data_IF_404646126440
#
_entry.id   IF_404646126440
#
_cell.length_a   1.000
_cell.length_b   1.000
_cell.length_c   1.000
_cell.angle_alpha   90.00
_cell.angle_beta   90.00
_cell.angle_gamma   90.00
#
_symmetry.space_group_name_H-M   'P 1'
#
loop_
_entity.id
_entity.type
_entity.pdbx_description
1 polymer ?
#
# COMPACT_ATOMS: atom_id res chain seq x y z
N UNK A 1 5.28 92.34 -41.81
CA UNK A 1 4.16 92.96 -41.63
C UNK A 1 2.98 92.23 -42.22
N UNK A 2 1.88 91.18 -41.21
CA UNK A 2 0.76 90.99 -41.69
C UNK A 2 0.64 90.35 -43.26
N UNK A 3 -0.01 89.36 -42.78
CA UNK A 3 -1.62 88.54 -42.23
C UNK A 3 -1.16 87.34 -43.32
N UNK A 4 -2.18 86.10 -42.52
CA UNK A 4 -2.76 85.15 -43.33
C UNK A 4 -3.22 84.02 -42.58
N UNK A 5 -5.39 84.02 -42.28
CA UNK A 5 -5.83 83.59 -42.54
C UNK A 5 -5.88 82.18 -42.56
N UNK A 6 -6.95 81.52 -41.72
CA UNK A 6 -6.72 79.90 -41.58
C UNK A 6 -8.41 79.66 -41.89
N UNK A 7 -8.65 79.11 -42.90
CA UNK A 7 -9.68 77.91 -42.50
C UNK A 7 -9.79 76.88 -44.07
N UNK A 8 -10.21 75.77 -43.66
CA UNK A 8 -10.52 74.69 -42.52
C UNK A 8 -10.26 72.99 -43.11
N UNK A 9 -10.72 72.36 -42.21
CA UNK A 9 -11.21 70.94 -42.22
C UNK A 9 -10.15 69.65 -42.93
N UNK A 10 -9.82 68.93 -42.50
CA UNK A 10 -9.87 67.43 -42.70
C UNK A 10 -10.20 66.49 -41.07
N UNK A 11 -11.04 65.54 -40.95
CA UNK A 11 -11.81 64.74 -39.66
C UNK A 11 -11.10 63.72 -40.39
N UNK A 12 -10.66 63.35 -39.00
CA UNK A 12 -9.94 62.07 -38.84
C UNK A 12 -10.61 60.77 -37.18
N UNK A 13 -11.58 60.03 -38.35
CA UNK A 13 -12.15 59.37 -37.25
C UNK A 13 -11.22 58.49 -35.98
N UNK A 14 -11.21 57.98 -34.79
CA UNK A 14 -10.72 57.60 -33.74
C UNK A 14 -11.22 56.78 -33.55
N UNK A 15 -11.28 55.33 -33.72
CA UNK A 15 -12.36 54.13 -32.87
C UNK A 15 -11.43 53.77 -31.71
N UNK A 16 -11.83 54.43 -30.41
CA UNK A 16 -11.14 53.65 -29.12
C UNK A 16 -11.90 52.72 -29.00
N UNK A 17 -11.28 51.35 -28.86
CA UNK A 17 -11.44 49.95 -28.80
C UNK A 17 -11.35 50.16 -26.55
N UNK A 18 -12.40 49.96 -26.06
CA UNK A 18 -12.49 49.56 -24.88
C UNK A 18 -12.07 48.22 -24.29
N UNK A 19 -11.15 47.70 -23.25
CA UNK A 19 -10.81 46.59 -23.08
C UNK A 19 -11.28 46.85 -21.85
N UNK A 20 -12.61 45.35 -21.43
CA UNK A 20 -12.87 45.45 -20.44
C UNK A 20 -12.17 44.14 -19.57
N UNK A 21 -10.69 44.53 -18.48
CA UNK A 21 -10.70 44.02 -17.51
C UNK A 21 -11.02 43.55 -17.02
N UNK A 22 -11.57 42.31 -17.26
CA UNK A 22 -12.19 41.19 -16.29
C UNK A 22 -11.20 40.33 -15.15
N UNK A 23 -11.23 41.35 -14.03
CA UNK A 23 -10.70 40.46 -13.00
C UNK A 23 -11.02 39.21 -12.39
N UNK A 24 -11.11 38.08 -12.82
CA UNK A 24 -11.19 37.01 -12.25
C UNK A 24 -10.21 36.83 -11.06
N UNK A 25 -10.46 37.14 -9.78
CA UNK A 25 -10.15 36.50 -8.59
C UNK A 25 -9.92 35.45 -8.46
N UNK A 26 -8.77 34.78 -8.85
CA UNK A 26 -8.49 33.31 -8.24
C UNK A 26 -8.13 33.35 -7.00
N UNK A 27 -9.27 32.50 -6.20
CA UNK A 27 -8.69 32.41 -4.66
C UNK A 27 -7.75 31.52 -4.77
N UNK A 28 -6.39 32.07 -3.93
CA UNK A 28 -5.53 30.75 -3.52
C UNK A 28 -5.48 29.77 -3.18
N UNK A 29 -5.52 28.16 -3.69
CA UNK A 29 -5.90 27.44 -2.90
C UNK A 29 -4.76 27.31 -2.26
N UNK A 30 -5.45 27.10 -0.79
CA UNK A 30 -4.40 26.73 0.47
C UNK A 30 -3.72 25.48 0.15
N UNK A 31 -2.61 25.59 -0.47
CA UNK A 31 -1.93 24.14 -0.22
C UNK A 31 -1.85 23.76 0.98
N UNK A 32 -2.62 23.00 1.44
CA UNK A 32 -2.75 22.34 2.88
C UNK A 32 -1.37 21.25 2.81
N UNK A 33 0.06 22.08 3.64
CA UNK A 33 0.85 21.47 3.60
C UNK A 33 0.63 20.16 3.93
N UNK A 34 1.23 19.08 3.54
CA UNK A 34 0.96 17.56 3.26
C UNK A 34 0.80 17.55 4.87
N UNK A 35 -0.05 16.67 5.64
CA UNK A 35 -0.12 16.36 6.77
C UNK A 35 1.30 15.37 7.24
N UNK A 36 2.28 15.55 7.65
CA UNK A 36 3.26 14.69 8.37
C UNK A 36 2.71 13.22 8.39
N UNK A 37 2.63 12.12 7.40
CA UNK A 37 2.49 11.04 7.69
C UNK A 37 3.41 10.09 8.57
N UNK A 38 2.83 9.96 9.87
CA UNK A 38 3.73 9.21 10.65
C UNK A 38 4.23 7.63 10.77
N UNK A 39 5.18 7.52 10.12
CA UNK A 39 6.12 5.88 9.81
C UNK A 39 5.78 4.73 10.84
N UNK A 40 5.13 3.83 10.68
CA UNK A 40 5.32 3.11 11.67
C UNK A 40 6.46 2.08 11.06
N UNK A 41 7.01 1.43 12.31
CA UNK A 41 7.95 0.83 12.32
C UNK A 41 7.48 -0.83 11.68
N UNK A 42 8.33 -1.88 10.79
CA UNK A 42 7.65 -2.85 10.04
C UNK A 42 8.47 -4.08 10.92
N UNK A 43 9.58 -4.04 11.31
CA UNK A 43 10.55 -4.97 11.95
C UNK A 43 9.85 -5.49 13.05
N UNK A 44 8.51 -5.14 13.64
CA UNK A 44 8.09 -6.05 14.60
C UNK A 44 6.98 -6.59 13.91
N UNK A 45 6.95 -6.73 13.11
CA UNK A 45 5.78 -8.21 12.45
C UNK A 45 7.41 -8.56 11.44
N UNK A 46 8.16 -8.95 11.43
CA UNK A 46 9.42 -10.24 11.10
C UNK A 46 9.17 -11.54 12.16
N UNK A 47 8.82 -12.22 11.31
CA UNK A 47 8.58 -13.85 11.37
C UNK A 47 10.04 -14.52 12.56
N UNK A 48 9.83 -14.76 13.60
CA UNK A 48 11.61 -14.80 14.48
C UNK A 48 10.86 -16.45 14.98
N UNK A 49 12.42 -16.85 14.61
CA UNK A 49 12.83 -18.24 14.58
C UNK A 49 13.30 -18.67 16.30
N UNK A 50 12.70 -19.55 17.05
CA UNK A 50 12.46 -20.13 18.59
C UNK A 50 13.35 -21.22 18.34
N UNK A 51 13.78 -21.34 19.71
CA UNK A 51 14.71 -22.26 19.92
C UNK A 51 14.60 -22.79 21.81
N UNK A 52 14.71 -23.72 21.73
CA UNK A 52 14.67 -25.00 23.08
C UNK A 52 15.53 -24.30 24.10
N UNK A 53 16.00 -24.85 25.45
CA UNK A 53 16.74 -24.86 26.18
C UNK A 53 18.03 -25.31 26.10
N UNK A 54 18.25 -26.24 25.01
CA UNK A 54 19.30 -26.84 24.60
C UNK A 54 19.81 -26.45 23.17
N UNK A 55 19.09 -25.27 22.77
CA UNK A 55 19.36 -24.64 21.72
C UNK A 55 19.01 -25.30 20.20
N UNK A 56 17.84 -26.37 20.44
CA UNK A 56 17.46 -26.88 19.22
C UNK A 56 16.25 -25.83 18.66
N UNK A 57 16.29 -25.90 17.23
CA UNK A 57 15.06 -25.16 16.67
C UNK A 57 13.78 -25.33 17.22
N UNK A 58 12.98 -24.78 17.29
CA UNK A 58 11.29 -24.94 17.13
C UNK A 58 10.67 -25.23 16.19
N UNK A 59 9.61 -25.80 15.78
CA UNK A 59 8.80 -25.59 14.36
C UNK A 59 8.37 -24.14 14.38
N UNK A 60 8.23 -23.41 13.46
CA UNK A 60 7.40 -22.47 13.56
C UNK A 60 6.23 -22.47 12.82
N UNK A 61 5.40 -21.67 14.21
CA UNK A 61 3.82 -22.00 14.30
C UNK A 61 3.14 -20.87 13.34
N UNK A 62 2.93 -20.49 12.26
CA UNK A 62 2.23 -19.77 11.71
C UNK A 62 0.68 -19.24 12.13
N UNK A 63 0.93 -17.62 12.69
CA UNK A 63 -0.54 -17.13 12.46
C UNK A 63 -1.56 -17.94 11.60
N UNK A 64 -2.68 -18.13 12.46
CA UNK A 64 -4.13 -18.91 11.47
C UNK A 64 -4.88 -17.89 10.68
N UNK A 65 -5.34 -18.27 9.47
CA UNK A 65 -5.47 -17.31 8.62
C UNK A 65 -6.94 -16.73 8.96
N UNK A 66 -6.76 -15.08 9.11
CA UNK A 66 -7.67 -14.47 9.24
C UNK A 66 -9.07 -14.78 9.35
N UNK A 67 -8.96 -15.31 6.93
CA UNK A 67 -10.20 -15.59 6.58
C UNK A 67 -11.24 -16.44 6.63
N UNK A 68 -10.69 -17.03 7.78
CA UNK A 68 -11.23 -18.81 8.22
C UNK A 68 -12.24 -18.18 9.42
N UNK A 69 -11.68 -17.04 10.55
CA UNK A 69 -12.23 -16.56 11.45
C UNK A 69 -13.65 -15.95 10.82
N UNK A 70 -13.62 -15.26 9.96
CA UNK A 70 -14.61 -14.18 8.59
C UNK A 70 -15.96 -15.06 9.06
N UNK A 71 -17.42 -14.58 9.80
CA UNK A 71 -18.27 -15.14 9.76
C UNK A 71 -19.56 -14.15 9.39
N UNK A 72 -20.74 -15.08 8.53
CA UNK A 72 -21.68 -14.10 8.10
C UNK A 72 -22.73 -14.50 6.80
N UNK A 73 -23.92 -14.41 6.47
CA UNK A 73 -24.63 -14.50 5.74
C UNK A 73 -24.95 -13.47 4.41
N UNK A 74 -24.34 -13.50 3.24
CA UNK A 74 -23.78 -13.09 2.16
C UNK A 74 -25.47 -13.38 1.43
N UNK A 75 -26.06 -12.57 0.52
CA UNK A 75 -27.60 -12.82 -0.28
C UNK A 75 -26.87 -13.73 -1.02
N UNK A 76 -28.04 -14.64 -1.73
CA UNK A 76 -27.83 -15.68 -2.81
C UNK A 76 -27.29 -14.86 -4.08
N UNK A 77 -28.05 -13.99 -4.31
CA UNK A 77 -27.62 -12.61 -5.51
C UNK A 77 -26.55 -12.12 -5.75
N UNK A 78 -26.07 -11.86 -4.85
CA UNK A 78 -24.60 -11.31 -4.63
C UNK A 78 -23.38 -12.48 -4.72
N UNK A 79 -23.59 -13.91 -4.48
CA UNK A 79 -23.23 -14.52 -4.87
C UNK A 79 -23.12 -15.09 -6.21
N UNK A 80 -24.34 -15.24 -6.41
CA UNK A 80 -24.37 -15.55 -8.16
C UNK A 80 -23.20 -14.63 -8.92
N UNK A 81 -23.95 -13.32 -8.80
CA UNK A 81 -23.08 -11.82 -9.58
C UNK A 81 -22.11 -12.08 -9.49
N UNK A 82 -21.19 -12.49 -7.77
CA UNK A 82 -19.86 -12.45 -8.08
C UNK A 82 -18.82 -13.60 -8.67
N UNK A 83 -19.68 -15.02 -8.78
CA UNK A 83 -19.00 -15.52 -9.48
C UNK A 83 -19.16 -15.43 -11.21
N UNK A 84 -20.56 -15.14 -11.80
CA UNK A 84 -20.73 -14.60 -13.00
C UNK A 84 -19.40 -13.56 -13.25
N UNK A 85 -19.75 -12.62 -11.98
CA UNK A 85 -17.99 -11.66 -12.86
C UNK A 85 -16.81 -12.28 -12.36
N UNK A 86 -16.44 -13.40 -12.09
CA UNK A 86 -14.63 -13.89 -11.67
C UNK A 86 -15.08 -14.62 -13.09
N UNK A 87 -16.09 -15.34 -13.51
CA UNK A 87 -16.30 -16.04 -14.70
C UNK A 87 -15.99 -15.39 -16.17
N UNK A 88 -16.42 -14.05 -15.60
CA UNK A 88 -16.31 -12.87 -16.80
C UNK A 88 -14.58 -12.61 -17.03
N UNK A 89 -14.08 -12.40 -16.21
CA UNK A 89 -12.83 -11.70 -15.80
C UNK A 89 -11.79 -12.94 -16.42
N UNK A 90 -11.89 -14.07 -16.15
CA UNK A 90 -11.55 -15.47 -16.66
C UNK A 90 -10.99 -15.57 -18.04
N UNK A 91 -12.09 -15.28 -19.09
CA UNK A 91 -12.29 -14.52 -20.05
C UNK A 91 -12.19 -13.35 -20.64
N UNK A 92 -11.87 -12.88 -20.17
CA UNK A 92 -11.08 -11.66 -19.85
C UNK A 92 -12.27 -10.97 -20.81
N UNK A 93 -13.52 -10.60 -20.32
CA UNK A 93 -14.76 -10.01 -20.37
C UNK A 93 -14.67 -8.99 -19.57
N UNK A 94 -14.10 -8.22 -19.35
CA UNK A 94 -14.09 -6.66 -17.98
C UNK A 94 -15.15 -6.38 -18.41
N UNK A 95 -15.73 -5.71 -18.94
CA UNK A 95 -17.18 -5.41 -19.42
C UNK A 95 -18.18 -5.66 -18.46
N UNK A 96 -18.29 -7.16 -19.29
CA UNK A 96 -19.67 -7.72 -18.27
C UNK A 96 -18.94 -7.90 -16.79
N UNK A 97 -17.67 -8.27 -16.55
CA UNK A 97 -17.34 -8.61 -14.83
C UNK A 97 -18.07 -7.39 -14.37
N UNK A 98 -17.44 -5.89 -14.42
CA UNK A 98 -17.76 -4.85 -14.19
C UNK A 98 -18.87 -4.44 -13.41
N UNK A 99 -19.61 -4.89 -14.89
CA UNK A 99 -21.25 -4.64 -14.45
C UNK A 99 -21.87 -5.44 -13.28
N UNK A 100 -21.37 -6.73 -13.48
CA UNK A 100 -21.91 -7.17 -12.43
C UNK A 100 -21.50 -7.05 -11.18
N UNK A 101 -20.07 -6.47 -10.82
CA UNK A 101 -19.48 -5.90 -9.17
C UNK A 101 -20.25 -4.98 -9.11
N UNK A 102 -20.93 -3.78 -10.00
CA UNK A 102 -21.36 -2.71 -9.39
C UNK A 102 -22.63 -2.59 -9.38
N UNK A 103 -23.64 -4.03 -9.78
CA UNK A 103 -24.66 -3.84 -9.52
C UNK A 103 -24.48 -4.58 -7.54
N UNK A 104 -23.52 -5.27 -7.95
CA UNK A 104 -23.57 -6.42 -6.22
C UNK A 104 -23.00 -4.81 -5.46
N UNK A 105 -22.56 -3.81 -5.52
CA UNK A 105 -21.82 -2.70 -5.15
C UNK A 105 -22.83 -1.66 -4.42
N UNK A 106 -24.00 -1.67 -5.20
CA UNK A 106 -25.14 -0.86 -5.34
C UNK A 106 -26.45 -2.10 -4.34
N UNK A 107 -26.70 -3.23 -4.62
CA UNK A 107 -27.60 -3.72 -3.63
C UNK A 107 -26.88 -4.42 -2.13
N UNK A 108 -26.15 -4.63 -2.32
CA UNK A 108 -25.07 -4.87 -0.78
C UNK A 108 -23.59 -4.17 -0.60
N UNK A 109 -24.06 -2.93 -0.45
CA UNK A 109 -23.05 -2.10 -0.19
C UNK A 109 -21.51 -2.42 0.72
N UNK A 110 -22.11 -3.53 1.64
CA UNK A 110 -21.21 -3.92 2.98
C UNK A 110 -20.63 -5.00 2.72
N UNK A 111 -20.57 -5.23 1.21
CA UNK A 111 -19.26 -6.38 0.66
C UNK A 111 -18.39 -5.34 0.32
N UNK A 112 -17.02 -6.41 0.97
CA UNK A 112 -15.75 -5.30 0.51
C UNK A 112 -15.49 -6.45 -0.82
N UNK A 113 -15.61 -7.33 -1.20
CA UNK A 113 -14.99 -7.88 -2.12
C UNK A 113 -15.60 -7.71 -3.15
N UNK A 114 -16.28 -7.09 -4.20
CA UNK A 114 -16.78 -6.50 -5.23
C UNK A 114 -15.95 -5.52 -5.28
N UNK A 115 -15.75 -4.74 -4.32
CA UNK A 115 -14.34 -3.53 -4.55
C UNK A 115 -13.07 -3.55 -4.31
N UNK A 116 -12.83 -4.40 -3.87
CA UNK A 116 -11.62 -5.35 -4.21
C UNK A 116 -11.46 -5.64 -5.68
N UNK A 117 -12.28 -6.77 -6.23
CA UNK A 117 -12.30 -6.77 -7.67
C UNK A 117 -12.68 -5.44 -8.57
N UNK A 118 -13.28 -4.69 -8.10
CA UNK A 118 -13.31 -3.48 -9.59
C UNK A 118 -12.08 -2.52 -9.08
N UNK A 119 -11.29 -2.41 -7.99
CA UNK A 119 -9.86 -1.87 -7.81
C UNK A 119 -8.92 -2.66 -8.47
N UNK A 120 -8.96 -4.21 -8.20
CA UNK A 120 -8.04 -5.22 -9.30
C UNK A 120 -8.23 -4.25 -10.92
N UNK A 121 -9.43 -4.68 -11.24
CA UNK A 121 -9.34 -4.21 -12.82
C UNK A 121 -9.17 -2.74 -12.90
N UNK A 122 -8.88 -1.82 -12.28
CA UNK A 122 -8.99 -0.29 -12.23
C UNK A 122 -7.24 -0.57 -12.45
N UNK A 123 -6.66 -1.10 -11.80
CA UNK A 123 -5.19 -1.79 -11.59
C UNK A 123 -4.23 -2.06 -12.83
N UNK A 124 -5.29 -3.11 -13.89
CA UNK A 124 -5.39 -3.52 -15.20
C UNK A 124 -5.22 -2.55 -16.08
N UNK A 125 -6.16 -1.72 -15.88
CA UNK A 125 -6.37 -0.41 -16.84
C UNK A 125 -4.97 0.83 -16.18
N UNK A 126 -4.65 1.02 -15.47
CA UNK A 126 -3.72 1.61 -15.20
C UNK A 126 -4.34 3.15 -14.52
N UNK A 127 -5.47 2.78 -14.25
CA UNK A 127 -6.26 3.76 -13.73
C UNK A 127 -6.27 3.88 -12.05
N UNK A 128 -5.16 4.22 -11.76
CA UNK A 128 -4.66 4.15 -9.99
C UNK A 128 -5.09 4.61 -8.93
N UNK A 129 -5.82 5.68 -9.85
CA UNK A 129 -6.95 6.82 -8.82
C UNK A 129 -8.07 6.26 -8.50
N UNK A 130 -8.60 5.46 -9.11
CA UNK A 130 -10.28 4.37 -8.95
C UNK A 130 -9.46 3.49 -8.45
N UNK A 131 -8.68 2.78 -8.39
CA UNK A 131 -8.95 1.80 -8.04
C UNK A 131 -7.85 1.75 -6.50
N UNK A 132 -7.31 2.95 -6.15
CA UNK A 132 -6.80 3.36 -4.49
C UNK A 132 -8.53 4.06 -4.06
N UNK A 133 -9.56 4.49 -4.83
CA UNK A 133 -10.97 4.80 -4.04
C UNK A 133 -11.27 3.01 -3.67
N UNK A 134 -11.20 2.28 -4.62
CA UNK A 134 -11.83 1.01 -4.88
C UNK A 134 -11.37 0.67 -3.78
N UNK A 135 -10.23 0.12 -3.29
CA UNK A 135 -9.51 -0.55 -2.04
C UNK A 135 -9.86 0.28 -0.73
N UNK A 136 -9.49 1.80 -0.75
CA UNK A 136 -10.13 2.50 0.61
C UNK A 136 -11.81 1.95 0.98
N UNK A 137 -12.50 1.70 0.09
CA UNK A 137 -13.83 1.77 0.29
C UNK A 137 -13.89 0.28 0.79
N UNK A 138 -12.84 -1.07 0.32
CA UNK A 138 -13.15 -2.15 0.78
C UNK A 138 -12.48 -2.23 2.04
N UNK A 139 -11.42 -1.41 2.60
CA UNK A 139 -10.97 -1.53 3.52
C UNK A 139 -11.68 -0.67 4.51
N UNK A 140 -12.58 0.13 4.23
CA UNK A 140 -13.45 0.56 5.07
C UNK A 140 -14.25 -0.39 5.92
N UNK A 141 -15.11 -1.18 5.04
CA UNK A 141 -16.11 -1.92 5.06
C UNK A 141 -15.11 -3.18 5.89
N UNK A 142 -14.18 -3.58 5.72
CA UNK A 142 -13.59 -5.11 6.48
C UNK A 142 -12.05 -5.05 6.36
N UNK A 143 -11.56 -4.27 7.44
CA UNK A 143 -10.41 -3.69 7.91
C UNK A 143 -9.79 -4.97 8.28
N UNK A 144 -10.10 -6.52 8.34
CA UNK A 144 -9.04 -7.08 8.15
C UNK A 144 -9.14 -7.69 6.70
N UNK A 145 -9.66 -7.05 5.58
CA UNK A 145 -9.30 -7.91 4.43
C UNK A 145 -7.84 -7.57 3.70
N UNK A 146 -7.12 -8.23 4.05
CA UNK A 146 -5.42 -8.03 3.45
C UNK A 146 -5.10 -7.74 2.32
N UNK A 147 -5.97 -8.63 1.63
CA UNK A 147 -5.97 -8.71 -0.14
C UNK A 147 -6.22 -7.05 -0.39
N UNK A 148 -7.22 -6.75 0.39
CA UNK A 148 -8.00 -5.08 0.30
C UNK A 148 -6.09 -4.05 0.47
N UNK A 149 -5.64 -4.37 1.60
CA UNK A 149 -4.37 -3.48 1.82
C UNK A 149 -3.58 -3.55 1.22
N UNK A 150 -3.35 -4.91 0.54
CA UNK A 150 -2.13 -5.36 -0.49
C UNK A 150 -2.07 -4.43 -1.70
N UNK A 151 -3.57 -4.46 -2.63
CA UNK A 151 -3.73 -3.96 -3.33
C UNK A 151 -3.84 -2.21 -3.35
N UNK A 152 -4.28 -1.52 -2.09
CA UNK A 152 -4.61 -0.49 -1.87
C UNK A 152 -2.85 0.14 -1.40
N UNK A 153 -1.85 -0.69 -1.08
CA UNK A 153 -0.15 -0.29 -1.20
C UNK A 153 0.43 -0.16 -1.80
N UNK A 154 -0.49 -1.26 -3.38
CA UNK A 154 0.28 -1.45 -4.25
C UNK A 154 -0.01 -0.37 -5.31
N UNK A 155 -0.85 0.06 -5.31
CA UNK A 155 -1.47 1.43 -6.02
C UNK A 155 -1.19 2.82 -5.57
N UNK A 156 -0.55 2.72 -4.32
CA UNK A 156 -0.32 4.06 -3.72
C UNK A 156 1.30 3.81 -3.91
N UNK A 157 2.20 2.50 -4.01
CA UNK A 157 3.16 2.54 -4.54
C UNK A 157 3.40 3.26 -5.69
N UNK A 158 2.34 2.67 -6.88
CA UNK A 158 2.50 3.25 -8.10
C UNK A 158 1.98 4.46 -8.49
N UNK A 159 1.30 5.21 -7.50
CA UNK A 159 0.66 6.85 -7.51
C UNK A 159 2.22 7.87 -6.56
N UNK A 160 3.23 6.84 -6.21
CA UNK A 160 4.60 7.68 -5.98
C UNK A 160 3.86 7.67 -4.47
N UNK A 161 3.09 7.50 -3.66
CA UNK A 161 2.27 7.53 -2.32
C UNK A 161 3.54 6.72 -1.18
N UNK A 162 5.02 6.66 -1.29
CA UNK A 162 5.77 5.75 -0.83
C UNK A 162 5.42 5.39 0.99
N UNK A 163 5.43 6.48 1.46
CA UNK A 163 5.34 6.93 3.23
C UNK A 163 3.64 6.42 3.45
N UNK A 164 2.91 6.37 2.46
CA UNK A 164 1.21 5.83 2.97
C UNK A 164 1.31 4.15 2.58
N UNK A 165 1.96 4.16 1.31
CA UNK A 165 2.07 2.70 0.28
C UNK A 165 2.84 1.39 2.15
N UNK A 166 3.97 2.01 2.59
CA UNK A 166 4.58 1.57 3.94
C UNK A 166 3.63 1.50 5.27
N UNK A 167 2.88 2.61 4.99
CA UNK A 167 1.75 2.28 6.08
C UNK A 167 0.68 0.93 6.46
N UNK A 168 0.37 1.05 4.71
CA UNK A 168 -1.18 0.49 4.19
C UNK A 168 -0.24 -0.94 4.82
N UNK A 169 0.73 -1.41 3.56
CA UNK A 169 1.45 -2.88 3.56
C UNK A 169 1.48 -3.46 5.88
N UNK A 170 1.89 -2.26 6.58
CA UNK A 170 1.96 -2.53 7.95
C UNK A 170 0.83 -2.99 8.36
N UNK A 171 -0.53 -1.70 7.85
CA UNK A 171 -1.78 -2.37 8.61
C UNK A 171 -2.19 -3.93 8.13
N UNK A 172 -1.29 -4.46 6.92
CA UNK A 172 -1.86 -5.54 6.48
C UNK A 172 -1.19 -6.91 7.00
N UNK A 173 0.44 -6.52 7.43
CA UNK A 173 0.93 -7.30 8.65
C UNK A 173 0.35 -6.99 10.16
N UNK A 174 -0.35 -6.05 10.38
CA UNK A 174 -1.36 -6.00 11.55
C UNK A 174 -2.19 -6.57 11.64
N UNK A 175 -2.90 -7.30 10.31
CA UNK A 175 -4.10 -8.21 10.32
C UNK A 175 -3.56 -9.63 10.43
N UNK A 176 -2.16 -9.95 9.21
CA UNK A 176 -2.01 -11.03 9.48
C UNK A 176 -0.25 -10.73 9.24
N UNK A 177 0.84 -10.72 10.45
CA UNK A 177 2.23 -10.61 9.92
C UNK A 177 2.73 -11.88 9.47
N UNK A 178 2.07 -13.01 9.57
CA UNK A 178 2.49 -14.08 8.24
C UNK A 178 1.91 -14.53 6.75
N UNK A 179 1.44 -13.17 6.31
CA UNK A 179 1.42 -13.34 5.15
C UNK A 179 2.28 -12.71 4.63
N UNK A 180 3.10 -13.39 3.15
CA UNK A 180 4.45 -13.22 2.69
C UNK A 180 3.94 -11.98 1.75
N UNK A 181 3.04 -12.14 0.74
CA UNK A 181 2.95 -11.13 -0.02
C UNK A 181 2.96 -9.46 0.58
N UNK A 182 2.93 -9.37 1.92
CA UNK A 182 2.82 -8.13 2.43
C UNK A 182 4.73 -7.67 2.83
N UNK A 183 5.25 -8.66 3.35
CA UNK A 183 7.06 -8.55 2.97
C UNK A 183 7.49 -8.54 2.12
N UNK A 184 6.85 -9.08 0.94
CA UNK A 184 7.45 -9.10 -0.39
C UNK A 184 7.23 -7.51 -1.01
N UNK A 185 6.29 -6.74 -1.06
CA UNK A 185 6.02 -6.13 -1.53
C UNK A 185 6.23 -4.58 -0.61
N UNK A 186 6.95 -5.23 0.51
CA UNK A 186 7.67 -3.80 1.83
C UNK A 186 9.12 -4.19 0.83
N UNK A 187 9.52 -5.25 0.80
CA UNK A 187 10.76 -5.58 1.28
C UNK A 187 11.16 -4.90 -0.74
N UNK A 188 10.06 -4.57 -2.06
CA UNK A 188 10.06 -4.22 -3.22
C UNK A 188 10.56 -2.70 -2.85
N UNK A 189 9.37 -2.29 -2.26
CA UNK A 189 8.99 -0.58 -1.58
C UNK A 189 10.26 -0.30 -0.76
N UNK A 190 11.28 -0.69 0.13
CA UNK A 190 12.06 -0.07 0.49
C UNK A 190 13.71 -0.12 -0.44
N UNK A 191 13.38 -1.54 -0.78
CA UNK A 191 14.63 -1.33 -1.63
C UNK A 191 14.98 -0.33 -3.29
N UNK A 192 14.03 -0.69 -3.70
CA UNK A 192 13.55 -0.11 -4.96
C UNK A 192 13.06 1.77 -5.42
N UNK A 193 12.93 1.89 -4.18
CA UNK A 193 11.71 3.39 -4.09
C UNK A 193 12.44 4.39 -2.28
N UNK A 194 12.27 3.33 -1.63
CA UNK A 194 12.85 4.31 -0.46
C UNK A 194 14.67 4.16 -0.27
N UNK A 195 15.17 3.43 -0.74
CA UNK A 195 16.80 3.29 -0.66
C UNK A 195 17.02 2.67 0.50
N UNK A 196 16.16 1.98 1.09
CA UNK A 196 16.07 1.37 2.52
C UNK A 196 16.49 -0.03 2.69
N UNK A 197 17.96 -0.77 1.98
CA UNK A 197 17.91 -1.86 1.63
C UNK A 197 18.53 -2.90 3.24
N UNK A 198 18.50 -2.46 4.12
CA UNK A 198 18.76 -3.11 5.40
C UNK A 198 17.39 -3.49 5.46
N UNK A 199 16.17 -2.68 5.57
CA UNK A 199 14.89 -2.98 6.06
C UNK A 199 14.23 -4.30 4.83
N UNK A 200 14.77 -3.60 3.63
CA UNK A 200 14.37 -4.54 2.12
C UNK A 200 14.66 -5.82 2.70
N UNK A 201 15.93 -6.37 2.90
CA UNK A 201 16.50 -7.83 3.46
C UNK A 201 15.88 -8.38 4.36
N UNK A 202 15.45 -7.67 5.31
CA UNK A 202 15.05 -8.50 6.31
C UNK A 202 13.40 -8.82 5.79
N UNK A 203 12.88 -7.78 5.07
CA UNK A 203 11.57 -8.47 4.91
C UNK A 203 11.58 -8.99 3.30
N UNK A 204 12.46 -9.44 2.65
CA UNK A 204 13.01 -10.72 1.70
C UNK A 204 13.13 -11.63 2.39
N UNK A 205 13.94 -11.64 3.34
CA UNK A 205 13.93 -12.73 4.27
C UNK A 205 13.12 -13.35 5.06
N UNK A 206 11.81 -12.75 5.37
CA UNK A 206 10.88 -12.89 5.81
C UNK A 206 9.73 -13.81 4.78
N UNK A 207 10.01 -13.12 3.54
CA UNK A 207 9.45 -13.96 2.53
C UNK A 207 9.43 -14.75 2.25
N UNK A 208 10.89 -15.62 2.32
CA UNK A 208 11.53 -16.61 1.86
C UNK A 208 11.27 -17.82 2.77
N UNK A 209 11.73 -17.49 4.15
CA UNK A 209 11.14 -18.07 5.31
C UNK A 209 9.76 -18.69 4.92
N UNK A 210 8.49 -17.74 5.05
CA UNK A 210 7.33 -18.30 4.72
C UNK A 210 6.59 -19.06 3.45
N UNK A 211 7.28 -18.65 2.47
CA UNK A 211 7.58 -19.71 1.57
C UNK A 211 8.29 -20.66 1.66
N UNK A 212 9.02 -21.29 1.86
CA UNK A 212 10.25 -22.39 2.42
C UNK A 212 10.97 -22.09 1.06
N UNK A 213 11.60 -20.99 0.63
CA UNK A 213 12.14 -20.39 -0.52
C UNK A 213 12.10 -21.07 -1.81
N UNK A 214 10.59 -20.64 -2.17
CA UNK A 214 10.02 -21.40 -3.24
C UNK A 214 10.13 -20.32 -4.62
N UNK A 215 10.84 -19.44 -4.26
CA UNK A 215 10.58 -17.76 -5.38
C UNK A 215 11.76 -18.27 -5.74
N UNK A 216 12.17 -18.20 -7.02
CA UNK A 216 13.86 -18.12 -7.06
C UNK A 216 13.80 -16.75 -7.63
N UNK A 217 13.15 -15.84 -8.00
CA UNK A 217 12.93 -14.37 -8.19
C UNK A 217 13.64 -13.03 -7.16
N UNK A 218 12.79 -14.00 -6.03
CA UNK A 218 12.98 -13.14 -4.32
C UNK A 218 14.06 -13.81 -3.72
N UNK A 219 15.01 -14.89 -3.85
CA UNK A 219 15.89 -14.88 -3.80
C UNK A 219 16.96 -14.07 -4.32
N UNK A 220 16.98 -14.26 -5.46
CA UNK A 220 17.93 -13.29 -6.41
C UNK A 220 18.30 -11.49 -6.10
N UNK A 221 17.09 -11.15 -5.96
CA UNK A 221 16.86 -9.85 -4.81
C UNK A 221 17.22 -10.11 -3.26
N UNK A 222 16.87 -11.07 -2.99
CA UNK A 222 17.50 -10.89 -1.66
C UNK A 222 18.86 -11.51 -1.34
N UNK A 223 19.68 -11.68 -2.37
CA UNK A 223 21.08 -11.86 -2.48
C UNK A 223 21.68 -10.45 -2.72
N UNK A 224 21.60 -10.22 -3.94
CA UNK A 224 21.69 -8.48 -4.40
C UNK A 224 21.58 -7.89 -3.65
N UNK A 225 20.57 -7.46 -2.47
CA UNK A 225 20.50 -6.83 -1.97
C UNK A 225 21.69 -7.00 0.09
N UNK A 226 21.99 -8.15 -0.08
CA UNK A 226 22.55 -8.98 1.62
C UNK A 226 23.76 -8.18 0.66
N UNK A 227 24.42 -8.36 -0.81
CA UNK A 227 25.30 -7.97 -1.08
C UNK A 227 25.94 -6.60 -0.99
N UNK A 228 24.96 -5.84 -0.81
CA UNK A 228 24.86 -4.31 -0.83
C UNK A 228 24.78 -3.69 0.61
N UNK A 229 24.01 -4.42 1.37
CA UNK A 229 24.14 -4.55 2.91
C UNK A 229 25.49 -4.91 3.23
N UNK A 230 26.03 -6.52 3.38
CA UNK A 230 26.67 -7.01 4.00
C UNK A 230 26.38 -7.40 5.43
N UNK A 231 25.01 -7.40 5.86
CA UNK A 231 24.49 -8.35 6.63
C UNK A 231 24.45 -9.56 6.57
N UNK A 232 25.22 -10.31 7.11
CA UNK A 232 25.23 -11.78 6.91
C UNK A 232 24.05 -12.28 7.79
N UNK A 233 23.67 -11.40 9.40
CA UNK A 233 23.69 -11.82 10.60
C UNK A 233 22.19 -11.88 9.80
N UNK A 234 21.18 -13.34 10.15
CA UNK A 234 19.97 -13.38 9.49
C UNK A 234 18.93 -12.66 10.61
N UNK A 235 17.84 -11.68 10.05
CA UNK A 235 16.74 -10.80 10.71
C UNK A 235 15.95 -11.64 11.57
N UNK A 236 15.34 -13.08 10.82
CA UNK A 236 14.48 -13.66 11.38
C UNK A 236 15.44 -15.34 11.97
N UNK A 237 16.39 -15.42 12.12
CA UNK A 237 17.15 -16.32 12.70
C UNK A 237 18.36 -16.25 13.42
N UNK A 238 18.96 -15.25 14.69
CA UNK A 238 20.00 -14.84 14.77
C UNK A 238 20.56 -15.95 15.40
N UNK A 239 20.41 -17.74 15.62
CA UNK A 239 20.32 -18.36 16.31
C UNK A 239 20.78 -18.30 17.81
N UNK A 240 21.03 -19.63 18.22
CA UNK A 240 20.57 -20.08 19.98
C UNK A 240 21.47 -18.70 20.73
N UNK A 241 20.98 -17.86 21.66
CA UNK A 241 22.10 -17.54 22.90
C UNK A 241 21.44 -17.91 24.37
N UNK A 242 22.40 -18.52 24.78
CA UNK A 242 22.31 -19.17 26.44
C UNK A 242 21.90 -17.57 27.08
N UNK A 243 20.46 -17.93 27.68
CA UNK A 243 19.81 -17.07 28.80
C UNK A 243 21.57 -17.00 29.38
N UNK A 244 21.80 -15.62 30.21
CA UNK A 244 22.65 -15.61 31.02
C UNK A 244 22.15 -16.04 32.36
N UNK A 245 23.43 -17.12 32.31
CA UNK A 245 23.10 -17.36 34.27
C UNK A 245 22.48 -16.64 35.22
N UNK A 246 21.16 -16.11 35.72
CA UNK A 246 21.24 -15.60 36.93
C UNK A 246 22.50 -15.78 37.74
N UNK A 247 22.93 -15.00 38.30
CA UNK A 247 24.69 -14.99 39.24
C UNK A 247 23.25 -15.22 40.82
N UNK A 248 23.25 -16.04 41.54
CA UNK A 248 22.91 -16.61 42.93
C UNK A 248 22.59 -15.09 43.50
N UNK A 249 22.04 -14.69 43.53
CA UNK A 249 21.86 -13.57 45.00
C UNK A 249 22.77 -13.87 45.78
N UNK A 250 23.60 -13.32 45.86
CA UNK A 250 24.48 -14.14 47.37
C UNK A 250 23.90 -13.37 48.78
N UNK A 251 23.43 -14.22 49.33
CA UNK A 251 22.62 -14.11 50.40
C UNK A 251 23.58 -13.09 51.57
N UNK A 252 23.30 -11.87 51.71
CA UNK A 252 24.18 -11.21 52.93
C UNK A 252 23.98 -12.50 54.48
N UNK A 253 24.47 -13.13 54.58
CA UNK A 253 24.48 -13.72 55.93
C UNK A 253 25.19 -12.70 57.17
N UNK A 254 24.45 -12.03 57.42
CA UNK A 254 24.52 -11.74 58.78
C UNK A 254 25.29 -11.86 59.93
N UNK A 255 26.23 -11.90 60.19
CA UNK A 255 26.88 -11.79 61.47
C UNK A 255 27.40 -10.59 61.90
#
# INVERSE_FOLDING_TARGET
MAMKFVKPSQALIAVAIALLSGCAAQQPKEEVAPEEVKLVTTQQFLPQQKYDELGNKLPYEPQVNPYLEQTGTISKGSVLLFIEAKKALKKEDVETARQKLEVITKQDPALAGPYVMLGDISVEEKDYETAEKNYLKAVSINAKNVNAYLGLGEVQRRLGKYKLAQNTYEQALAVWKDFPEAHLNLAVLYDVYLNLPAKAQAHYEAYLFLTGKKSGKADEWYQEVKSRTGIEKSFIDPGFTKPAESKPAAEKAAG
#
